data_IF_088588205560
#
_entry.id   IF_088588205560
#
_cell.length_a   1.000
_cell.length_b   1.000
_cell.length_c   1.000
_cell.angle_alpha   90.00
_cell.angle_beta   90.00
_cell.angle_gamma   90.00
#
_symmetry.space_group_name_H-M   'P 1'
#
loop_
_entity.id
_entity.type
_entity.pdbx_description
1 polymer ?
#
# COMPACT_ATOMS: atom_id res chain seq x y z
N UNK A 1 -17.24 1.21 -10.08
CA UNK A 1 -17.23 1.11 -8.76
C UNK A 1 -16.56 2.52 -8.07
N UNK A 2 -16.77 3.22 -7.57
CA UNK A 2 -15.89 4.38 -7.05
C UNK A 2 -16.03 4.52 -5.25
N UNK A 3 -15.50 3.34 -4.50
CA UNK A 3 -15.98 2.96 -3.45
C UNK A 3 -15.13 3.99 -2.65
N UNK A 4 -14.15 4.91 -3.33
CA UNK A 4 -12.90 5.42 -1.99
C UNK A 4 -13.70 7.09 -2.85
N UNK A 5 -14.35 7.29 -4.01
CA UNK A 5 -14.70 8.70 -4.72
C UNK A 5 -15.20 9.83 -3.57
N UNK A 6 -13.69 11.05 -3.96
CA UNK A 6 -14.18 11.81 -2.46
C UNK A 6 -13.69 12.02 -1.08
N UNK A 7 -12.96 10.26 -1.08
CA UNK A 7 -12.08 10.21 0.35
C UNK A 7 -11.11 10.85 -0.05
N UNK A 8 -10.36 11.40 0.91
CA UNK A 8 -8.83 11.88 1.20
C UNK A 8 -7.96 9.96 1.07
N UNK A 9 -6.36 9.84 1.05
CA UNK A 9 -6.16 8.98 0.84
C UNK A 9 -5.99 8.42 2.11
N UNK A 10 -5.88 9.08 3.34
CA UNK A 10 -5.74 8.70 4.94
C UNK A 10 -7.59 8.15 5.58
N UNK A 11 -8.16 8.93 5.05
CA UNK A 11 -9.79 8.37 5.37
C UNK A 11 -9.89 7.28 4.83
N UNK A 12 -9.54 6.84 3.10
CA UNK A 12 -9.98 5.58 2.33
C UNK A 12 -8.54 4.34 2.78
N UNK A 13 -7.63 4.84 3.21
CA UNK A 13 -6.64 4.02 4.35
C UNK A 13 -7.57 3.13 5.54
N UNK A 14 -8.23 4.22 6.24
CA UNK A 14 -9.33 3.97 7.40
C UNK A 14 -10.28 3.36 7.46
N UNK A 15 -10.72 3.18 5.76
CA UNK A 15 -12.30 2.75 6.11
C UNK A 15 -12.52 1.27 6.30
N UNK A 16 -11.09 0.16 5.82
CA UNK A 16 -11.63 -0.84 6.20
C UNK A 16 -10.31 -1.60 7.17
N UNK A 17 -10.14 -2.37 8.31
CA UNK A 17 -9.52 -3.11 8.69
C UNK A 17 -8.24 -3.67 7.83
N UNK A 18 -8.61 -4.63 6.71
CA UNK A 18 -8.27 -5.13 5.85
C UNK A 18 -8.22 -4.64 4.96
N UNK A 19 -6.91 -4.52 3.82
CA UNK A 19 -7.09 -3.93 2.46
C UNK A 19 -6.76 -4.64 1.05
N UNK A 20 -7.71 -5.17 0.51
CA UNK A 20 -6.62 -6.16 -0.43
C UNK A 20 -6.15 -5.26 -1.47
N UNK A 21 -4.96 -5.74 -2.62
CA UNK A 21 -4.12 -5.22 -3.55
C UNK A 21 -4.94 -4.47 -4.61
N UNK A 22 -6.52 -4.89 -4.68
CA UNK A 22 -7.63 -3.98 -5.84
C UNK A 22 -7.99 -2.33 -5.19
N UNK A 23 -8.30 -2.65 -3.75
CA UNK A 23 -8.65 -1.34 -2.98
C UNK A 23 -7.20 -0.62 -2.68
N UNK A 24 -5.88 -1.14 -2.50
CA UNK A 24 -4.64 0.00 -2.92
C UNK A 24 -4.38 0.48 -3.81
N UNK A 25 -4.68 -0.16 -5.42
CA UNK A 25 -4.57 0.59 -6.60
C UNK A 25 -5.97 1.39 -6.96
N UNK A 26 -6.59 1.39 -6.59
CA UNK A 26 -8.05 2.30 -6.14
C UNK A 26 -7.07 3.65 -5.30
N UNK A 27 -6.84 3.37 -4.38
CA UNK A 27 -7.04 4.22 -3.01
C UNK A 27 -5.56 5.05 -3.48
N UNK A 28 -4.19 4.14 -4.17
CA UNK A 28 -3.16 5.03 -4.05
C UNK A 28 -2.94 5.48 -5.57
N UNK A 29 -4.09 5.58 -6.57
CA UNK A 29 -3.86 5.27 -8.18
C UNK A 29 -2.62 5.25 -8.75
N UNK A 30 -2.35 3.88 -8.75
CA UNK A 30 -1.34 3.41 -8.71
C UNK A 30 -1.27 1.78 -8.92
N UNK A 31 -0.49 1.05 -9.76
CA UNK A 31 -0.33 -0.21 -9.99
C UNK A 31 0.32 -1.60 -8.97
N UNK A 32 -0.60 -2.74 -9.28
CA UNK A 32 -0.11 -3.39 -8.50
C UNK A 32 1.64 -3.72 -8.38
N UNK A 33 1.75 -4.08 -9.59
CA UNK A 33 3.36 -4.05 -9.78
C UNK A 33 4.63 -2.82 -9.05
N UNK A 34 3.88 -1.23 -9.36
CA UNK A 34 4.41 -0.15 -8.59
C UNK A 34 4.41 -0.80 -6.96
N UNK A 35 3.19 -1.26 -6.29
CA UNK A 35 3.06 -1.44 -4.79
C UNK A 35 4.14 -3.02 -4.52
N UNK A 36 4.03 -3.40 -5.36
CA UNK A 36 5.59 -4.59 -5.00
C UNK A 36 6.37 -4.06 -4.93
N UNK A 37 7.33 -3.52 -6.08
CA UNK A 37 8.54 -2.40 -5.92
C UNK A 37 8.83 -1.68 -4.98
N UNK A 38 7.77 -0.75 -4.20
CA UNK A 38 7.51 -0.13 -2.93
C UNK A 38 8.12 -1.24 -1.72
N UNK A 39 7.62 -2.45 -1.76
CA UNK A 39 7.91 -3.46 -0.67
C UNK A 39 9.45 -3.57 -0.74
N UNK A 40 9.93 -3.56 -1.67
CA UNK A 40 11.43 -3.88 -1.73
C UNK A 40 12.58 -3.30 -0.95
N UNK A 41 12.67 -3.84 0.10
CA UNK A 41 13.80 -3.35 1.23
C UNK A 41 14.96 -3.04 0.59
N UNK A 42 15.60 -3.46 -0.18
CA UNK A 42 16.98 -2.87 -1.36
C UNK A 42 16.64 -1.36 -1.66
N UNK A 43 15.73 -1.46 -2.31
CA UNK A 43 15.46 -0.34 -2.78
C UNK A 43 15.09 1.20 -2.31
N UNK A 44 14.66 0.59 -1.21
CA UNK A 44 13.50 1.90 0.10
C UNK A 44 14.59 1.86 1.13
N UNK A 45 14.20 2.61 1.77
CA UNK A 45 14.43 2.92 2.98
C UNK A 45 13.71 2.56 4.38
N UNK A 46 12.66 3.42 3.85
CA UNK A 46 10.82 3.29 4.40
C UNK A 46 9.85 2.29 3.17
N UNK A 47 10.48 1.00 3.02
CA UNK A 47 9.50 0.31 2.22
C UNK A 47 8.29 0.05 2.55
N UNK A 48 7.46 -0.03 1.69
CA UNK A 48 5.73 -0.28 1.43
C UNK A 48 5.70 -1.70 2.44
N UNK A 49 4.66 -1.94 3.25
CA UNK A 49 4.27 -2.77 4.37
C UNK A 49 4.19 -4.17 3.17
N UNK A 50 4.42 -5.39 3.39
CA UNK A 50 4.53 -6.69 2.44
C UNK A 50 3.11 -7.03 3.16
N UNK A 51 2.32 -7.69 2.55
CA UNK A 51 0.80 -8.13 2.46
C UNK A 51 1.21 -9.10 3.84
N UNK A 52 0.09 -9.61 4.43
CA UNK A 52 0.24 -10.37 5.66
C UNK A 52 -0.33 -12.25 4.74
N UNK A 53 -1.04 -11.64 3.89
CA UNK A 53 -1.76 -13.02 3.67
C UNK A 53 -1.65 -12.76 1.96
N UNK A 54 -0.97 -13.57 1.51
CA UNK A 54 -1.20 -13.65 -0.20
C UNK A 54 -1.38 -15.04 -0.54
N UNK A 55 -2.88 -14.62 -1.13
CA UNK A 55 -4.39 -15.64 -1.38
C UNK A 55 -3.77 -15.23 -3.43
N UNK A 56 -3.73 -16.96 -3.91
CA UNK A 56 -3.06 -17.06 -4.70
C UNK A 56 -4.66 -16.40 -6.44
N UNK A 57 -5.75 -16.69 -5.93
CA UNK A 57 -6.74 -16.20 -6.71
C UNK A 57 -7.26 -14.73 -5.74
N UNK A 58 -7.65 -14.76 -4.70
CA UNK A 58 -8.57 -13.29 -4.32
C UNK A 58 -7.34 -11.90 -4.07
N UNK A 59 -6.41 -12.09 -4.23
CA UNK A 59 -5.14 -11.13 -4.11
C UNK A 59 -4.43 -11.07 -2.81
N UNK A 60 -3.63 -9.96 -2.47
CA UNK A 60 -3.56 -9.99 -1.40
C UNK A 60 -3.41 -9.11 -0.37
N UNK A 61 -4.22 -9.41 0.81
CA UNK A 61 -4.37 -8.90 2.06
C UNK A 61 -3.39 -8.06 3.21
N UNK A 62 -3.63 -6.77 3.03
CA UNK A 62 -3.12 -5.68 3.71
C UNK A 62 -3.62 -5.16 5.27
N UNK A 63 -2.42 -4.98 6.16
CA UNK A 63 -2.71 -4.17 7.10
C UNK A 63 -3.17 -2.80 6.99
N UNK A 64 -4.47 -2.47 7.06
CA UNK A 64 -4.70 -0.82 6.87
C UNK A 64 -3.80 -0.09 7.70
N UNK A 65 -3.85 -0.28 9.04
CA UNK A 65 -2.87 0.46 9.62
C UNK A 65 -1.31 0.52 9.73
N UNK A 66 -1.09 -0.43 9.28
CA UNK A 66 0.65 -0.61 8.63
C UNK A 66 0.77 0.04 7.21
N UNK A 67 -0.36 -0.22 7.21
CA UNK A 67 -0.22 1.13 5.23
C UNK A 67 -0.37 2.28 5.73
N UNK A 68 -0.93 2.68 6.22
CA UNK A 68 -1.33 4.10 6.91
C UNK A 68 -0.30 4.83 7.40
N UNK A 69 0.35 3.98 8.43
CA UNK A 69 1.59 4.44 9.57
C UNK A 69 2.91 4.67 8.46
N UNK A 70 3.35 3.59 7.72
CA UNK A 70 4.24 3.88 6.01
C UNK A 70 3.61 4.76 5.25
N UNK A 71 2.48 5.20 4.99
CA UNK A 71 1.94 6.96 4.17
C UNK A 71 2.10 7.93 5.06
N UNK A 72 1.90 8.17 6.19
CA UNK A 72 2.50 8.89 6.47
C UNK A 72 4.01 9.17 7.03
N UNK A 73 4.66 7.96 6.97
CA UNK A 73 6.09 7.97 7.26
C UNK A 73 7.04 8.37 6.77
N UNK A 74 6.88 9.21 5.15
CA UNK A 74 7.66 9.63 3.77
C UNK A 74 8.11 8.22 3.42
N UNK A 75 6.79 7.73 2.72
CA UNK A 75 6.55 6.14 2.09
C UNK A 75 7.49 5.41 1.26
N UNK A 76 8.48 6.32 0.44
CA UNK A 76 9.22 6.21 -0.79
C UNK A 76 10.36 6.90 -0.99
N UNK A 77 11.16 7.19 0.20
CA UNK A 77 12.79 7.08 0.92
C UNK A 77 13.25 6.35 0.39
N UNK A 78 13.85 6.73 -0.97
CA UNK A 78 15.23 5.23 -1.38
C UNK A 78 16.38 5.66 -0.83
N UNK A 79 17.30 4.93 -0.68
CA UNK A 79 18.36 4.97 -0.33
C UNK A 79 19.39 4.79 -0.83
N UNK A 80 20.05 6.49 -0.62
CA UNK A 80 21.47 6.40 -1.49
C UNK A 80 22.61 5.49 -2.28
N UNK A 81 22.10 5.51 -3.25
CA UNK A 81 23.22 4.24 -3.99
C UNK A 81 24.49 5.05 -3.39
N UNK A 82 25.33 4.40 -2.63
CA UNK A 82 26.74 4.67 -2.59
C UNK A 82 27.29 4.37 -3.78
#
# INVERSE_FOLDING_TARGET
MASFQGMTIEEALKSEPVLKTADLEQILKRSSRTLCRWQDEEEFENPMPKPFSACRNSGNNYDSGKILTWFQSLPLRKKKKR
#
